data_IF_483367554377
#
_entry.id   IF_483367554377
#
_cell.length_a   1.000
_cell.length_b   1.000
_cell.length_c   1.000
_cell.angle_alpha   90.00
_cell.angle_beta   90.00
_cell.angle_gamma   90.00
#
_symmetry.space_group_name_H-M   'P 1'
#
loop_
_entity.id
_entity.type
_entity.pdbx_description
1 polymer ?
#
# COMPACT_ATOMS: atom_id res chain seq x y z
N UNK A 1 -5.96 -22.18 -6.95
CA UNK A 1 -6.45 -20.90 -6.35
C UNK A 1 -7.34 -21.04 -7.84
N UNK A 2 -8.89 -21.04 -7.30
CA UNK A 2 -10.18 -20.53 -8.10
C UNK A 2 -9.80 -19.25 -8.61
N UNK A 3 -10.86 -18.68 -9.20
CA UNK A 3 -11.08 -17.36 -9.64
C UNK A 3 -11.29 -16.85 -8.66
N UNK A 4 -12.92 -16.66 -7.94
CA UNK A 4 -13.15 -16.27 -6.72
C UNK A 4 -12.03 -16.08 -5.63
N UNK A 5 -11.20 -17.03 -5.70
CA UNK A 5 -10.13 -16.72 -4.38
C UNK A 5 -9.14 -15.97 -5.12
N UNK A 6 -8.62 -15.62 -6.38
CA UNK A 6 -7.73 -14.64 -6.82
C UNK A 6 -8.61 -13.08 -6.89
N UNK A 7 -9.87 -13.33 -7.53
CA UNK A 7 -10.61 -12.04 -6.90
C UNK A 7 -10.84 -11.39 -5.95
N UNK A 8 -11.06 -12.06 -4.61
CA UNK A 8 -10.86 -11.56 -3.46
C UNK A 8 -9.41 -11.47 -2.94
N UNK A 9 -8.34 -11.81 -3.03
CA UNK A 9 -7.29 -11.71 -2.55
C UNK A 9 -6.13 -10.39 -3.42
N UNK A 10 -6.94 -9.94 -4.72
CA UNK A 10 -6.60 -9.25 -5.25
C UNK A 10 -7.44 -7.68 -4.92
N UNK A 11 -8.81 -8.02 -4.20
CA UNK A 11 -9.48 -6.96 -3.77
C UNK A 11 -8.74 -5.81 -2.61
N UNK A 12 -8.25 -7.23 -1.81
CA UNK A 12 -7.68 -7.12 -0.44
C UNK A 12 -6.64 -6.36 -0.74
N UNK A 13 -5.68 -6.53 -1.59
CA UNK A 13 -4.29 -6.01 -1.50
C UNK A 13 -4.67 -4.55 -1.89
N UNK A 14 -5.85 -4.63 -3.00
CA UNK A 14 -5.97 -2.91 -3.44
C UNK A 14 -6.53 -1.89 -2.67
N UNK A 15 -7.41 -2.64 -1.60
CA UNK A 15 -7.95 -2.01 -0.79
C UNK A 15 -6.75 -1.14 0.60
N UNK A 16 -5.66 -1.90 0.77
CA UNK A 16 -4.62 -1.63 1.27
C UNK A 16 -3.55 -0.66 0.09
N UNK A 17 -3.57 -0.25 -1.10
CA UNK A 17 -3.21 0.65 -1.50
C UNK A 17 -3.78 1.86 -1.82
N UNK A 18 -3.38 2.82 -2.82
CA UNK A 18 -4.05 3.99 -2.95
C UNK A 18 -4.03 5.25 -1.50
N UNK A 19 -4.73 6.17 -1.67
CA UNK A 19 -5.13 7.49 -0.58
C UNK A 19 -5.81 6.62 0.36
N UNK A 20 -6.36 5.92 0.68
CA UNK A 20 -7.46 4.76 1.40
C UNK A 20 -6.67 3.82 2.49
N UNK A 21 -5.86 3.41 1.75
CA UNK A 21 -4.73 2.44 2.46
C UNK A 21 -3.61 2.93 2.97
N UNK A 22 -3.14 3.88 2.44
CA UNK A 22 -1.97 4.85 3.01
C UNK A 22 -2.50 5.83 4.40
N UNK A 23 -3.70 6.14 4.34
CA UNK A 23 -4.56 6.73 5.09
C UNK A 23 -4.76 5.40 6.90
N UNK A 24 -5.56 4.30 6.17
CA UNK A 24 -5.22 3.00 7.04
C UNK A 24 -4.10 2.94 7.46
N UNK A 25 -2.81 2.39 7.01
CA UNK A 25 -1.65 2.53 7.23
C UNK A 25 -0.88 3.53 8.58
N UNK A 26 -1.30 4.92 8.33
CA UNK A 26 -1.02 5.84 9.13
C UNK A 26 -1.66 5.82 10.52
N UNK A 27 -2.92 5.48 10.51
CA UNK A 27 -3.92 5.49 11.60
C UNK A 27 -3.56 3.96 12.43
N UNK A 28 -3.21 2.99 11.48
CA UNK A 28 -2.82 1.76 12.55
C UNK A 28 -1.79 2.13 13.16
N UNK A 29 -0.71 2.54 12.56
CA UNK A 29 0.65 2.61 13.28
C UNK A 29 0.35 3.38 14.43
N UNK A 30 0.20 4.62 14.51
CA UNK A 30 -0.33 5.81 15.30
C UNK A 30 -1.29 5.06 16.88
N UNK A 31 -2.36 4.51 16.59
CA UNK A 31 -3.03 3.47 17.02
C UNK A 31 -2.14 2.55 17.53
N UNK A 32 -0.93 2.30 17.36
CA UNK A 32 -0.47 1.23 18.11
C UNK A 32 1.04 2.12 19.01
N UNK A 33 0.93 3.21 18.86
CA UNK A 33 1.70 4.40 19.62
C UNK A 33 3.50 4.10 18.59
N UNK A 34 3.33 4.26 17.46
CA UNK A 34 4.03 4.01 16.55
C UNK A 34 4.09 5.06 15.43
N UNK A 35 5.34 5.82 15.21
CA UNK A 35 5.60 6.81 14.29
C UNK A 35 5.64 7.03 13.05
N UNK A 36 5.85 7.75 12.33
CA UNK A 36 6.60 8.12 10.60
C UNK A 36 7.30 6.95 10.26
N UNK A 37 8.38 6.66 11.15
CA UNK A 37 9.86 5.87 11.00
C UNK A 37 8.79 4.54 10.87
N UNK A 38 8.07 3.90 11.93
CA UNK A 38 7.26 2.83 11.52
C UNK A 38 5.99 2.82 10.31
N UNK A 39 5.89 4.03 10.40
CA UNK A 39 4.76 4.19 8.80
C UNK A 39 5.69 3.82 7.79
N UNK A 40 6.89 4.32 7.40
CA UNK A 40 7.91 4.51 6.11
C UNK A 40 7.94 2.92 6.13
N UNK A 41 8.77 2.30 7.19
CA UNK A 41 9.15 1.10 7.09
C UNK A 41 7.83 0.08 6.44
N UNK A 42 6.93 -0.01 7.19
CA UNK A 42 5.51 -0.22 6.62
C UNK A 42 5.06 -0.38 5.29
N UNK A 43 5.55 0.78 4.48
CA UNK A 43 5.37 1.12 3.13
C UNK A 43 5.87 0.74 2.32
N UNK A 44 7.46 0.58 2.55
CA UNK A 44 8.61 -0.03 2.16
C UNK A 44 8.34 -1.72 1.82
N UNK A 45 8.66 -2.26 2.91
CA UNK A 45 8.49 -3.54 3.36
C UNK A 45 7.25 -4.32 2.91
N UNK A 46 5.99 -3.53 2.77
CA UNK A 46 4.91 -4.69 2.94
C UNK A 46 4.01 -4.04 1.67
N UNK A 47 3.95 -2.48 1.68
CA UNK A 47 2.51 -2.10 1.17
C UNK A 47 2.97 -1.67 -0.59
N UNK A 48 4.45 -1.45 -0.49
CA UNK A 48 4.57 -1.26 -1.96
C UNK A 48 4.94 -1.97 -2.85
N UNK A 49 5.40 -3.41 -2.23
CA UNK A 49 5.58 -4.43 -2.73
C UNK A 49 4.00 -5.87 -3.14
N UNK A 50 2.84 -4.66 -2.69
CA UNK A 50 1.43 -5.86 -2.56
C UNK A 50 1.06 -5.98 -4.25
N UNK A 51 1.53 -4.86 -4.88
CA UNK A 51 1.29 -4.72 -6.49
C UNK A 51 2.24 -5.40 -7.22
N UNK A 52 3.05 -6.63 -6.92
CA UNK A 52 3.65 -7.63 -7.29
C UNK A 52 3.15 -8.88 -6.93
N UNK A 53 1.96 -8.64 -6.07
CA UNK A 53 1.38 -10.24 -5.90
C UNK A 53 -0.26 -9.90 -6.53
N UNK A 54 -0.62 -9.17 -7.48
CA UNK A 54 -1.90 -9.47 -7.57
C UNK A 54 -2.09 -10.64 -9.09
N UNK A 55 -3.11 -11.08 -9.24
CA UNK A 55 -3.46 -11.91 -9.96
C UNK A 55 -3.88 -11.51 -11.17
N UNK A 56 -4.96 -10.69 -11.81
CA UNK A 56 -5.63 -10.19 -12.25
C UNK A 56 -5.33 -9.04 -13.02
N UNK A 57 -5.15 -9.13 -14.47
CA UNK A 57 -4.94 -8.02 -15.15
C UNK A 57 -4.78 -6.36 -14.81
N UNK A 58 -6.29 -6.88 -14.53
CA UNK A 58 -6.95 -5.66 -14.16
C UNK A 58 -6.85 -5.17 -12.41
N UNK A 59 -6.35 -5.98 -11.79
CA UNK A 59 -6.09 -5.53 -10.58
C UNK A 59 -4.66 -4.71 -10.53
N UNK A 60 -4.12 -4.70 -11.33
CA UNK A 60 -2.17 -4.66 -11.76
C UNK A 60 -2.39 -3.21 -12.29
N UNK A 61 -3.45 -2.92 -13.33
CA UNK A 61 -3.45 -1.64 -13.77
C UNK A 61 -4.14 -0.42 -12.38
N UNK A 62 -5.01 -0.97 -11.94
CA UNK A 62 -5.38 -0.07 -10.74
C UNK A 62 -4.43 0.08 -9.93
N UNK A 63 -3.58 -1.08 -9.35
CA UNK A 63 -2.47 -0.97 -8.32
C UNK A 63 -1.50 -0.22 -8.89
N UNK A 64 -1.26 0.47 -9.67
CA UNK A 64 -0.34 1.19 -10.67
C UNK A 64 -0.72 1.97 -10.38
N UNK A 65 -1.60 2.78 -10.78
CA UNK A 65 -2.15 4.01 -10.53
C UNK A 65 -2.16 4.21 -8.98
N UNK A 66 -2.83 3.20 -7.94
CA UNK A 66 -3.12 3.58 -6.57
C UNK A 66 -2.00 3.76 -6.13
N UNK A 67 -0.82 2.90 -6.24
CA UNK A 67 0.55 2.98 -5.94
C UNK A 67 1.46 4.18 -6.16
N UNK A 68 1.21 5.15 -6.53
CA UNK A 68 1.69 6.17 -7.33
C UNK A 68 1.76 7.23 -6.22
N UNK A 69 0.30 7.56 -5.22
CA UNK A 69 0.29 8.37 -4.62
C UNK A 69 1.05 8.01 -2.90
N UNK A 70 1.16 6.59 -2.75
CA UNK A 70 1.84 6.28 -1.81
C UNK A 70 3.62 6.45 -1.63
N UNK A 71 3.90 6.23 -2.95
CA UNK A 71 5.73 6.12 -3.81
C UNK A 71 5.94 7.99 -3.42
N UNK A 72 4.93 8.72 -4.10
CA UNK A 72 5.13 10.18 -3.71
C UNK A 72 4.85 10.59 -2.61
N UNK A 73 4.48 10.25 -1.43
CA UNK A 73 4.29 10.35 -0.35
C UNK A 73 5.09 9.64 0.32
N UNK A 74 6.12 9.04 0.10
CA UNK A 74 7.22 8.17 0.85
C UNK A 74 8.41 8.88 0.28
N UNK A 75 8.43 9.26 -1.20
CA UNK A 75 9.65 10.03 -1.45
C UNK A 75 9.59 11.38 -0.99
N UNK A 76 8.33 12.07 -0.82
CA UNK A 76 8.01 13.13 -0.51
C UNK A 76 8.43 13.32 1.49
N UNK A 77 8.08 12.72 1.98
CA UNK A 77 9.09 12.38 3.50
C UNK A 77 9.88 12.16 3.67
N UNK A 78 10.36 11.16 2.80
CA UNK A 78 12.30 11.04 2.56
C UNK A 78 13.15 12.46 2.41
N UNK A 79 12.63 13.36 1.51
CA UNK A 79 13.14 14.58 1.36
C UNK A 79 13.16 15.33 2.39
N UNK A 80 11.72 15.48 2.71
CA UNK A 80 11.58 16.48 4.14
C UNK A 80 12.42 16.24 5.35
N UNK A 81 13.20 14.88 5.61
CA UNK A 81 13.78 14.39 6.64
C UNK A 81 15.37 14.41 6.57
N UNK A 82 16.10 14.89 5.25
CA UNK A 82 17.15 15.03 4.86
C UNK A 82 17.43 16.27 5.09
#
# INVERSE_FOLDING_TARGET
KTLEAKILSDADKLDALGAIGLYRTIIFTLRNKGGIEQVINHLENKILKLKDGLYLEVSKQIAEERSKIIIDFYNKIREERV
#
